data_IF_164428266781
#
_entry.id   IF_164428266781
#
_cell.length_a   1.000
_cell.length_b   1.000
_cell.length_c   1.000
_cell.angle_alpha   90.00
_cell.angle_beta   90.00
_cell.angle_gamma   90.00
#
_symmetry.space_group_name_H-M   'P 1'
#
loop_
_entity.id
_entity.type
_entity.pdbx_description
1 polymer ?
#
# COMPACT_ATOMS: atom_id res chain seq x y z
N UNK A 1 1.27 -5.90 9.46
CA UNK A 1 0.92 -5.03 8.13
C UNK A 1 -0.51 -5.13 8.40
N UNK A 2 -1.87 -4.30 8.05
CA UNK A 2 -2.96 -4.86 7.73
C UNK A 2 -3.06 -5.33 6.45
N UNK A 3 -3.67 -6.68 6.31
CA UNK A 3 -3.72 -7.36 5.75
C UNK A 3 -4.82 -6.59 4.56
N UNK A 4 -5.26 -5.92 4.18
CA UNK A 4 -5.99 -4.84 3.16
C UNK A 4 -5.12 -4.41 2.58
N UNK A 5 -4.10 -3.35 2.73
CA UNK A 5 -2.80 -2.97 2.00
C UNK A 5 -1.84 -4.28 2.05
N UNK A 6 -1.79 -5.19 2.24
CA UNK A 6 -1.23 -6.10 1.78
C UNK A 6 -1.74 -6.33 0.15
N UNK A 7 -3.45 -6.49 0.22
CA UNK A 7 -3.95 -7.05 -0.66
C UNK A 7 -4.04 -6.54 -2.03
N UNK A 8 -4.57 -4.80 -1.53
CA UNK A 8 -4.09 -3.78 -2.43
C UNK A 8 -3.24 -3.63 -3.86
N UNK A 9 -1.81 -3.91 -2.63
CA UNK A 9 -0.55 -4.09 -3.23
C UNK A 9 -0.38 -5.01 -4.24
N UNK A 10 -1.02 -6.59 -3.90
CA UNK A 10 -1.40 -7.21 -4.43
C UNK A 10 -1.58 -7.44 -5.74
N UNK A 11 -3.07 -6.85 -5.43
CA UNK A 11 -4.13 -6.66 -6.21
C UNK A 11 -3.67 -5.69 -7.65
N UNK A 12 -2.73 -4.51 -6.99
CA UNK A 12 -2.52 -3.23 -7.96
C UNK A 12 -1.45 -3.99 -8.87
N UNK A 13 -0.50 -4.52 -8.37
CA UNK A 13 1.04 -5.45 -8.44
C UNK A 13 0.47 -6.66 -9.65
N UNK A 14 -0.11 -7.49 -9.38
CA UNK A 14 -0.35 -8.72 -10.15
C UNK A 14 -1.36 -8.49 -11.19
N UNK A 15 -2.50 -7.36 -10.71
CA UNK A 15 -4.16 -7.39 -11.38
C UNK A 15 -3.70 -5.99 -12.10
N UNK A 16 -2.35 -5.28 -12.35
CA UNK A 16 -2.88 -4.31 -12.85
C UNK A 16 -3.94 -3.28 -12.41
N UNK A 17 -5.01 -3.82 -11.72
CA UNK A 17 -6.02 -3.06 -11.19
C UNK A 17 -6.21 -1.61 -10.61
N UNK A 18 -6.95 -0.60 -11.40
CA UNK A 18 -6.69 0.42 -10.64
C UNK A 18 -7.43 0.82 -9.62
N UNK A 19 -6.79 1.85 -8.73
CA UNK A 19 -7.87 2.52 -7.43
C UNK A 19 -8.82 2.33 -7.24
N UNK A 20 -9.33 2.35 -8.45
CA UNK A 20 -11.47 2.46 -8.60
C UNK A 20 -11.37 0.95 -8.43
N UNK A 21 -10.96 0.18 -9.25
CA UNK A 21 -11.58 -1.08 -9.36
C UNK A 21 -11.29 -1.94 -7.93
N UNK A 22 -10.28 -1.76 -7.08
CA UNK A 22 -9.97 -2.03 -5.91
C UNK A 22 -10.35 -1.67 -4.80
N UNK A 23 -10.62 -0.17 -5.13
CA UNK A 23 -11.99 0.22 -4.13
C UNK A 23 -13.71 -0.36 -3.97
N UNK A 24 -14.12 -0.80 -5.38
CA UNK A 24 -15.31 -1.53 -5.55
C UNK A 24 -14.78 -3.20 -4.63
N UNK A 25 -13.59 -3.86 -4.98
CA UNK A 25 -13.51 -4.94 -4.81
C UNK A 25 -13.61 -5.05 -3.48
N UNK A 26 -13.12 -4.23 -2.67
CA UNK A 26 -12.77 -4.15 -1.25
C UNK A 26 -13.91 -3.74 -0.36
N UNK A 27 -14.85 -3.15 -1.02
CA UNK A 27 -16.14 -2.39 -0.93
C UNK A 27 -15.67 -1.42 -0.02
N UNK A 28 -14.48 -0.20 -0.17
CA UNK A 28 -14.16 0.89 0.37
C UNK A 28 -13.74 2.30 -0.48
N UNK A 29 -14.05 3.13 -0.30
CA UNK A 29 -13.61 4.32 -1.08
C UNK A 29 -12.43 4.31 -1.52
N UNK A 30 -12.47 5.07 -2.82
CA UNK A 30 -10.84 5.02 -3.81
C UNK A 30 -10.21 6.04 -2.75
N UNK A 31 -10.53 7.01 -1.95
CA UNK A 31 -10.18 7.86 -1.04
C UNK A 31 -9.38 7.01 -0.18
N UNK A 32 -10.19 5.99 0.44
CA UNK A 32 -9.47 5.05 1.72
C UNK A 32 -8.70 4.41 1.07
N UNK A 33 -8.82 3.73 -0.12
CA UNK A 33 -7.24 3.58 -1.16
C UNK A 33 -5.94 4.44 -1.22
N UNK A 34 -6.04 5.40 -1.49
CA UNK A 34 -5.22 6.61 -1.81
C UNK A 34 -4.44 6.87 -0.31
N UNK A 35 -5.57 6.88 0.28
CA UNK A 35 -4.98 6.91 2.27
C UNK A 35 -3.67 5.97 2.80
N UNK A 36 -4.34 4.42 2.54
CA UNK A 36 -3.64 3.55 2.69
C UNK A 36 -2.36 3.50 1.60
N UNK A 37 -2.39 3.56 0.85
CA UNK A 37 -0.89 3.56 -0.29
C UNK A 37 -0.37 4.40 0.25
N UNK A 38 -0.53 5.63 0.50
CA UNK A 38 0.12 6.58 1.45
C UNK A 38 0.82 6.53 2.49
N UNK A 39 -0.06 5.90 3.09
CA UNK A 39 0.18 5.21 4.71
C UNK A 39 1.49 3.98 4.41
N UNK A 40 0.83 3.48 3.45
CA UNK A 40 1.48 1.92 2.60
C UNK A 40 3.48 2.36 2.45
N UNK A 41 3.21 3.65 1.10
CA UNK A 41 4.97 4.11 1.07
C UNK A 41 5.16 4.73 2.03
N UNK A 42 4.32 5.51 2.91
CA UNK A 42 5.45 6.16 4.07
C UNK A 42 5.91 5.19 4.94
N UNK A 43 5.06 4.12 5.40
CA UNK A 43 6.04 2.88 6.06
C UNK A 43 7.12 2.31 5.30
N UNK A 44 7.32 1.87 4.19
CA UNK A 44 8.12 1.58 3.34
C UNK A 44 9.10 2.59 3.70
N UNK A 45 8.98 4.07 3.13
CA UNK A 45 9.93 4.93 3.28
C UNK A 45 10.47 4.98 4.42
N UNK A 46 9.78 5.19 5.82
CA UNK A 46 10.36 4.94 6.94
C UNK A 46 11.66 3.68 7.32
N UNK A 47 11.06 2.72 6.81
CA UNK A 47 11.66 1.05 7.20
C UNK A 47 12.91 0.84 6.14
N UNK A 48 12.61 1.66 5.12
CA UNK A 48 13.99 2.09 4.34
C UNK A 48 14.86 3.19 4.62
N UNK A 49 14.44 3.81 5.38
CA UNK A 49 15.39 4.78 6.59
C UNK A 49 15.93 4.59 7.64
N UNK A 50 14.98 3.33 8.02
CA UNK A 50 16.06 2.33 9.24
C UNK A 50 16.63 1.49 8.78
N UNK A 51 16.48 0.85 7.43
CA UNK A 51 17.97 0.14 7.09
C UNK A 51 18.96 0.33 6.71
N UNK A 52 18.64 1.90 6.05
CA UNK A 52 20.19 2.24 5.97
C UNK A 52 21.68 2.57 7.30
N UNK A 53 21.01 2.81 8.61
CA UNK A 53 21.67 2.80 9.74
C UNK A 53 22.12 1.66 10.29
N UNK A 54 21.85 0.88 9.68
CA UNK A 54 22.53 -0.43 9.80
C UNK A 54 23.86 -1.61 8.99
N UNK A 55 24.46 -0.30 8.58
CA UNK A 55 26.22 -0.58 7.79
C UNK A 55 27.11 0.80 8.14
N UNK A 56 27.02 0.81 9.15
CA UNK A 56 28.78 1.33 9.41
C UNK A 56 29.68 0.34 9.88
#
# INVERSE_FOLDING_TARGET
MPEKCREIFLLSRDGQLSNQQIADLLGISIKTVEAQKTIALKRIRMKKSQFTLISV
#
